data_IF_252213156925
#
_entry.id   IF_252213156925
#
_cell.length_a   1.000
_cell.length_b   1.000
_cell.length_c   1.000
_cell.angle_alpha   90.00
_cell.angle_beta   90.00
_cell.angle_gamma   90.00
#
_symmetry.space_group_name_H-M   'P 1'
#
loop_
_entity.id
_entity.type
_entity.pdbx_description
1 polymer ?
#
# COMPACT_ATOMS: atom_id res chain seq x y z
N UNK A 1 -9.18 -29.98 11.42
CA UNK A 1 -8.54 -28.75 12.17
C UNK A 1 -6.98 -28.23 10.93
N UNK A 2 -6.32 -29.21 11.01
CA UNK A 2 -5.01 -28.75 10.30
C UNK A 2 -5.13 -28.43 8.65
N UNK A 3 -5.90 -29.01 8.25
CA UNK A 3 -6.65 -27.91 6.95
C UNK A 3 -6.78 -26.03 6.80
N UNK A 4 -7.64 -25.84 7.56
CA UNK A 4 -8.44 -24.83 8.12
C UNK A 4 -6.72 -24.10 8.72
N UNK A 5 -6.48 -24.40 9.68
CA UNK A 5 -5.00 -23.65 10.19
C UNK A 5 -4.17 -23.22 8.75
N UNK A 6 -3.79 -24.42 8.39
CA UNK A 6 -3.02 -24.46 7.03
C UNK A 6 -3.20 -22.96 6.13
N UNK A 7 -4.88 -23.20 5.55
CA UNK A 7 -5.21 -22.17 5.05
C UNK A 7 -5.41 -20.75 5.61
N UNK A 8 -5.75 -20.52 6.98
CA UNK A 8 -5.58 -19.36 7.78
C UNK A 8 -4.21 -18.43 7.66
N UNK A 9 -3.16 -19.72 7.90
CA UNK A 9 -1.53 -19.52 7.59
C UNK A 9 -1.29 -19.23 6.25
N UNK A 10 -1.61 -19.87 5.49
CA UNK A 10 -1.06 -19.18 3.82
C UNK A 10 -1.47 -17.76 3.39
N UNK A 11 -2.42 -17.09 4.13
CA UNK A 11 -3.14 -16.14 3.08
C UNK A 11 -2.72 -15.13 4.41
N UNK A 12 -1.58 -15.17 4.90
CA UNK A 12 -0.82 -13.73 5.81
C UNK A 12 -0.10 -13.01 5.11
N UNK A 13 0.11 -11.77 4.62
CA UNK A 13 0.88 -10.97 4.44
C UNK A 13 1.70 -10.22 5.13
N UNK A 14 3.01 -9.98 5.17
CA UNK A 14 3.46 -9.38 5.74
C UNK A 14 4.36 -8.02 4.92
N UNK A 15 3.82 -6.92 5.84
CA UNK A 15 4.79 -5.63 4.82
C UNK A 15 5.54 -5.20 6.08
N UNK A 16 6.53 -4.68 5.92
CA UNK A 16 7.99 -3.97 6.18
C UNK A 16 8.50 -3.33 5.36
N UNK A 17 7.60 -2.49 4.51
CA UNK A 17 8.54 -1.17 3.27
C UNK A 17 9.53 -0.36 3.49
N UNK A 18 10.99 -1.21 2.94
CA UNK A 18 11.75 -0.58 3.07
C UNK A 18 12.39 0.29 1.90
N UNK A 19 12.01 1.95 1.80
CA UNK A 19 11.99 2.44 0.77
C UNK A 19 13.74 2.11 -0.21
N UNK A 20 14.55 1.60 0.24
CA UNK A 20 15.83 1.58 -0.23
C UNK A 20 15.81 0.65 -1.30
N UNK A 21 15.20 -0.21 -0.95
CA UNK A 21 15.10 -1.55 -1.69
C UNK A 21 14.27 -1.86 -2.94
N UNK A 22 13.37 -0.31 -2.82
CA UNK A 22 12.31 -0.35 -3.66
C UNK A 22 12.48 0.71 -4.66
N UNK A 23 13.54 0.97 -5.18
CA UNK A 23 13.97 1.87 -6.07
C UNK A 23 14.62 0.95 -7.90
N UNK A 24 14.64 0.31 -7.48
CA UNK A 24 15.44 -0.85 -8.60
C UNK A 24 14.51 -1.19 -9.66
N UNK A 25 14.90 -1.65 -10.52
CA UNK A 25 14.25 -2.33 -11.70
C UNK A 25 13.73 -3.95 -11.60
N UNK A 26 13.11 -4.16 -11.69
CA UNK A 26 12.30 -5.60 -10.82
C UNK A 26 11.65 -6.74 -12.14
N UNK A 27 11.67 -7.74 -12.03
CA UNK A 27 11.06 -8.37 -13.09
C UNK A 27 9.76 -8.63 -13.00
N UNK A 28 9.38 -8.93 -14.19
CA UNK A 28 7.28 -8.31 -14.17
C UNK A 28 6.87 -9.07 -14.04
N UNK A 29 7.62 -10.33 -13.72
CA UNK A 29 6.58 -11.58 -13.83
C UNK A 29 6.17 -12.17 -12.05
N UNK A 30 7.41 -11.33 -11.34
CA UNK A 30 6.90 -11.46 -9.66
C UNK A 30 5.38 -10.39 -9.42
N UNK A 31 4.43 -11.69 -8.33
CA UNK A 31 3.38 -11.67 -8.23
C UNK A 31 2.64 -11.33 -7.13
N UNK A 32 3.82 -11.70 -6.28
CA UNK A 32 3.15 -11.32 -4.60
C UNK A 32 3.77 -10.28 -3.77
N UNK A 33 3.53 -9.41 -2.95
CA UNK A 33 4.65 -8.12 -2.53
C UNK A 33 5.33 -9.00 -1.84
N UNK A 34 6.88 -8.89 -1.62
CA UNK A 34 7.74 -9.31 -0.89
C UNK A 34 7.50 -8.12 0.50
N UNK A 35 8.37 -9.11 1.57
CA UNK A 35 7.88 -7.77 2.65
C UNK A 35 8.69 -6.76 2.78
N UNK A 36 9.87 -6.97 2.49
CA UNK A 36 10.86 -5.12 2.39
C UNK A 36 10.18 -4.76 0.85
N UNK A 37 9.26 -4.98 0.47
CA UNK A 37 8.60 -4.10 -0.72
C UNK A 37 9.26 -4.05 -2.28
N UNK A 38 10.31 -4.82 -1.97
CA UNK A 38 11.76 -4.83 -2.70
C UNK A 38 11.24 -4.89 -4.61
N UNK A 39 10.21 -5.74 -4.39
CA UNK A 39 9.62 -6.10 -5.90
C UNK A 39 8.24 -5.19 -6.18
N UNK A 40 8.25 -4.17 -5.93
CA UNK A 40 6.87 -2.83 -5.54
C UNK A 40 6.83 -2.89 -6.87
N UNK A 41 7.89 -2.27 -8.02
CA UNK A 41 7.52 -2.29 -9.49
C UNK A 41 6.55 -3.23 -10.21
N UNK A 42 7.87 -4.08 -9.78
CA UNK A 42 6.49 -5.54 -10.76
C UNK A 42 5.05 -5.87 -10.32
N UNK A 43 4.96 -6.03 -8.77
CA UNK A 43 3.52 -6.08 -8.38
C UNK A 43 2.04 -5.13 -8.93
N UNK A 44 2.61 -3.49 -8.93
CA UNK A 44 1.92 -2.29 -9.52
C UNK A 44 2.22 -2.83 -11.00
N UNK A 45 2.92 -3.41 -11.56
CA UNK A 45 3.22 -3.27 -13.23
C UNK A 45 1.61 -4.42 -13.06
N UNK A 46 1.62 -5.24 -12.71
CA UNK A 46 0.76 -6.56 -12.28
C UNK A 46 -0.84 -5.57 -12.05
N UNK A 47 -1.16 -5.04 -11.43
CA UNK A 47 -1.99 -4.53 -10.79
C UNK A 47 -2.54 -3.50 -11.62
N UNK A 48 -1.70 -2.61 -12.69
CA UNK A 48 -2.11 -2.30 -13.57
C UNK A 48 -2.47 -2.57 -14.79
N UNK A 49 -1.72 -3.30 -15.25
CA UNK A 49 -2.41 -4.64 -16.61
C UNK A 49 -4.28 -4.62 -16.53
N UNK A 50 -5.02 -3.95 -15.25
CA UNK A 50 -6.57 -4.16 -15.29
C UNK A 50 -6.82 -2.71 -15.17
N UNK A 51 -7.70 -2.03 -15.95
CA UNK A 51 -7.65 -0.69 -15.20
C UNK A 51 -8.57 -0.33 -14.17
N UNK A 52 -9.18 -1.31 -14.17
CA UNK A 52 -10.55 -1.14 -12.48
C UNK A 52 -8.86 -1.18 -11.65
N UNK A 53 -8.10 -2.12 -11.14
CA UNK A 53 -6.36 -2.55 -10.42
C UNK A 53 -6.09 -1.19 -10.61
N UNK A 54 -5.85 -0.33 -11.63
CA UNK A 54 -5.04 0.62 -12.06
C UNK A 54 -5.47 1.97 -11.42
N UNK A 55 -7.13 2.07 -11.38
CA UNK A 55 -7.75 2.87 -10.94
C UNK A 55 -8.11 3.07 -9.52
N UNK A 56 -8.22 1.88 -8.43
CA UNK A 56 -8.34 1.66 -7.24
C UNK A 56 -6.95 1.95 -6.89
N UNK A 57 -5.86 1.66 -7.56
CA UNK A 57 -4.72 2.17 -6.78
C UNK A 57 -4.00 3.55 -6.85
N UNK A 58 -4.59 4.18 -7.84
CA UNK A 58 -4.68 5.79 -8.36
C UNK A 58 -5.34 6.28 -7.06
N UNK A 59 -6.70 5.65 -6.99
CA UNK A 59 -7.47 6.44 -5.61
C UNK A 59 -6.92 6.49 -4.22
N UNK A 60 -6.03 5.14 -3.65
CA UNK A 60 -5.28 4.77 -2.61
C UNK A 60 -4.06 6.03 -2.50
N UNK A 61 -3.21 6.13 -3.72
CA UNK A 61 -1.87 7.03 -3.76
C UNK A 61 -2.50 8.00 -3.55
N UNK A 62 -3.42 8.66 -4.63
CA UNK A 62 -4.23 10.36 -4.55
C UNK A 62 -4.51 10.58 -2.90
N UNK A 63 -4.84 9.86 -2.08
CA UNK A 63 -5.03 9.89 -0.73
C UNK A 63 -3.81 11.00 -0.12
N UNK A 64 -2.34 10.59 -0.59
CA UNK A 64 -1.47 11.35 0.24
C UNK A 64 -1.12 12.61 -0.35
N UNK A 65 -1.48 13.06 0.73
CA UNK A 65 -1.44 15.09 0.19
C UNK A 65 -0.23 15.95 -0.31
N UNK A 66 1.01 15.28 -0.94
CA UNK A 66 2.05 16.13 -1.40
C UNK A 66 2.23 16.22 -2.45
N UNK A 67 1.78 15.18 -3.48
CA UNK A 67 1.84 15.69 -4.87
C UNK A 67 0.42 15.21 -5.38
N UNK A 68 0.32 16.24 -6.53
CA UNK A 68 -1.03 15.48 -6.99
C UNK A 68 -0.35 14.15 -8.00
N UNK A 69 -0.46 13.07 -7.84
CA UNK A 69 -0.63 11.64 -8.47
C UNK A 69 -1.26 11.61 -9.37
N UNK A 70 -1.35 12.22 -10.72
CA UNK A 70 -2.33 11.95 -11.91
C UNK A 70 -2.31 10.85 -12.80
N UNK A 71 -1.01 10.21 -12.64
CA UNK A 71 -0.45 8.95 -13.42
C UNK A 71 0.15 7.93 -13.14
N UNK A 72 0.29 6.72 -13.25
CA UNK A 72 1.06 5.81 -12.75
C UNK A 72 1.48 5.17 -14.35
N UNK A 73 2.79 5.05 -14.78
CA UNK A 73 3.30 4.45 -15.38
C UNK A 73 4.73 3.47 -14.87
N UNK A 74 4.95 2.64 -16.45
CA UNK A 74 6.42 1.74 -16.24
C UNK A 74 7.65 2.29 -17.12
N UNK A 75 8.65 1.97 -16.72
CA UNK A 75 9.92 2.19 -17.41
C UNK A 75 10.07 0.56 -18.15
N UNK A 76 9.33 -0.14 -19.16
CA UNK A 76 10.21 -1.59 -19.34
C UNK A 76 11.60 -1.47 -20.23
N UNK A 77 12.10 -2.77 -20.00
CA UNK A 77 13.41 -3.09 -20.46
C UNK A 77 12.79 -4.15 -21.32
N UNK A 78 13.66 -4.92 -22.56
CA UNK A 78 14.09 -5.64 -23.46
C UNK A 78 13.65 -7.23 -22.61
N UNK A 79 14.19 -7.22 -21.62
CA UNK A 79 14.18 -8.32 -20.43
C UNK A 79 13.36 -8.71 -19.76
N UNK A 80 12.02 -7.93 -19.94
CA UNK A 80 11.29 -7.58 -18.82
C UNK A 80 10.57 -7.14 -17.42
N UNK A 81 12.15 -6.19 -17.45
CA UNK A 81 12.05 -5.72 -16.05
C UNK A 81 11.66 -4.40 -16.42
N UNK A 82 10.70 -3.95 -14.89
CA UNK A 82 10.41 -3.33 -14.92
C UNK A 82 10.21 -1.97 -13.94
N UNK A 83 10.27 -0.98 -13.89
CA UNK A 83 10.69 0.39 -12.90
C UNK A 83 9.50 1.37 -12.78
N UNK A 84 8.43 1.28 -11.99
CA UNK A 84 7.38 2.66 -11.65
C UNK A 84 7.95 3.98 -11.46
N UNK A 85 6.90 4.66 -12.06
CA UNK A 85 7.12 5.81 -12.74
C UNK A 85 6.03 6.67 -12.56
N UNK A 86 5.75 7.88 -11.53
CA UNK A 86 4.47 8.46 -11.25
C UNK A 86 4.79 9.62 -12.46
N UNK A 87 3.20 10.11 -12.93
CA UNK A 87 3.12 11.45 -12.83
C UNK A 87 2.45 12.15 -12.04
N UNK A 88 3.38 13.51 -11.72
CA UNK A 88 3.05 14.65 -10.96
C UNK A 88 2.98 15.85 -11.21
N UNK A 89 1.93 16.69 -11.24
CA UNK A 89 1.71 17.52 -11.39
C UNK A 89 1.89 18.87 -10.16
N UNK A 90 3.21 19.96 -10.73
CA UNK A 90 3.25 20.73 -9.60
C UNK A 90 2.83 22.43 -10.48
N UNK A 91 1.73 22.89 -9.75
CA UNK A 91 1.09 23.89 -10.68
C UNK A 91 0.37 23.67 -12.16
N UNK A 92 0.90 24.01 -12.74
CA UNK A 92 0.48 23.67 -14.26
C UNK A 92 1.15 22.53 -15.06
N UNK A 93 2.51 22.27 -14.64
CA UNK A 93 3.22 21.48 -14.89
C UNK A 93 3.40 20.19 -14.41
N UNK A 94 3.12 19.49 -15.77
CA UNK A 94 3.60 17.63 -15.34
C UNK A 94 4.48 17.29 -15.53
N UNK A 95 5.14 16.39 -14.13
CA UNK A 95 6.74 15.88 -14.86
C UNK A 95 6.18 14.42 -14.31
N UNK A 96 7.41 13.70 -14.66
CA UNK A 96 7.39 12.29 -14.63
C UNK A 96 8.35 11.62 -13.83
N UNK A 97 8.27 10.94 -12.34
CA UNK A 97 8.95 10.77 -11.42
C UNK A 97 9.18 9.31 -11.22
N UNK A 98 10.21 8.70 -11.50
CA UNK A 98 10.93 7.67 -11.73
C UNK A 98 11.07 6.65 -10.16
N UNK A 99 11.13 6.05 -9.75
CA UNK A 99 11.25 5.22 -8.10
C UNK A 99 12.28 6.11 -7.91
N UNK A 100 13.81 5.70 -7.97
CA UNK A 100 14.85 6.61 -7.46
C UNK A 100 14.82 7.38 -6.94
N UNK A 101 13.57 8.43 -7.52
CA UNK A 101 13.58 10.00 -7.45
C UNK A 101 12.04 10.12 -6.19
N UNK A 102 11.55 8.59 -5.91
CA UNK A 102 10.49 9.06 -5.23
C UNK A 102 10.84 9.34 -3.97
N UNK A 103 10.05 10.16 -2.86
CA UNK A 103 10.60 10.13 -1.50
C UNK A 103 10.22 8.81 -0.72
N UNK A 104 10.22 8.60 0.26
CA UNK A 104 10.50 7.31 1.52
C UNK A 104 8.84 7.22 1.32
N UNK A 105 7.71 8.35 1.99
CA UNK A 105 6.57 7.95 2.19
C UNK A 105 5.54 7.64 0.71
N UNK A 106 6.41 8.28 -0.23
CA UNK A 106 5.92 7.96 -1.82
C UNK A 106 5.55 6.51 -1.89
N UNK A 107 7.00 6.13 -1.92
CA UNK A 107 7.50 4.85 -1.63
C UNK A 107 6.93 3.53 -0.57
N UNK A 108 6.45 3.57 0.10
CA UNK A 108 5.47 3.15 1.65
C UNK A 108 3.81 3.20 1.35
N UNK A 109 4.20 4.13 0.80
CA UNK A 109 2.44 4.29 0.56
C UNK A 109 1.49 3.64 -0.94
N UNK A 110 2.92 3.54 -2.15
CA UNK A 110 2.91 2.48 -2.77
C UNK A 110 2.55 1.04 -2.62
N UNK A 111 3.65 0.73 -1.75
CA UNK A 111 3.40 -0.70 -1.19
C UNK A 111 2.55 -0.76 -0.39
N UNK A 112 1.55 0.23 0.60
CA UNK A 112 0.48 0.07 1.07
C UNK A 112 -0.70 -0.81 0.12
N UNK A 113 -0.80 0.59 -0.77
CA UNK A 113 -1.30 0.46 -1.46
C UNK A 113 -1.46 -1.07 -3.05
N UNK A 114 0.09 -1.49 -2.89
CA UNK A 114 0.50 -2.84 -3.88
C UNK A 114 -0.38 -3.89 -2.99
N UNK A 115 0.16 -3.86 -1.44
CA UNK A 115 -0.06 -4.78 -0.74
C UNK A 115 -1.91 -5.13 -0.72
N UNK A 116 -2.38 -4.13 -0.44
CA UNK A 116 -4.02 -4.36 0.09
C UNK A 116 -4.76 -4.38 -0.81
N UNK A 117 -4.10 -4.35 -2.50
CA UNK A 117 -4.76 -4.49 -3.62
C UNK A 117 -4.42 -6.18 -4.17
N UNK A 118 -3.36 -6.61 -3.81
CA UNK A 118 -2.70 -7.72 -4.67
C UNK A 118 -3.17 -8.75 -3.11
N UNK A 119 -3.46 -8.77 -2.00
CA UNK A 119 -2.90 -9.78 -0.95
C UNK A 119 -4.76 -10.68 -1.75
N UNK A 120 -4.79 -12.14 -1.08
CA UNK A 120 -6.12 -12.69 -1.44
C UNK A 120 -6.95 -12.03 -0.64
N UNK A 121 -8.37 -11.87 -1.17
CA UNK A 121 -9.52 -11.51 -0.52
C UNK A 121 -9.58 -12.50 0.99
N UNK A 122 -9.95 -11.90 2.17
CA UNK A 122 -9.75 -12.52 3.12
C UNK A 122 -8.12 -12.63 4.66
N UNK A 123 -7.20 -12.33 3.22
CA UNK A 123 -6.17 -12.29 3.79
C UNK A 123 -5.85 -11.59 5.52
N UNK A 124 -5.24 -11.87 6.09
CA UNK A 124 -4.39 -11.21 6.86
C UNK A 124 -3.06 -10.47 6.54
N UNK A 125 -3.30 -9.31 6.61
CA UNK A 125 -2.46 -8.30 5.92
C UNK A 125 -1.78 -7.48 7.24
N UNK A 126 -0.61 -7.78 7.68
CA UNK A 126 -0.30 -6.95 8.56
C UNK A 126 1.18 -5.98 8.56
N UNK A 127 0.82 -4.69 8.71
CA UNK A 127 0.88 -3.54 8.33
C UNK A 127 1.89 -2.96 9.61
N UNK A 128 3.40 -3.04 9.22
CA UNK A 128 4.11 -1.93 10.37
C UNK A 128 4.32 -1.13 10.10
N UNK A 129 4.42 0.49 11.29
CA UNK A 129 4.96 1.66 11.00
C UNK A 129 4.11 2.42 10.37
N UNK A 130 2.98 2.38 9.90
CA UNK A 130 1.90 2.87 8.94
C UNK A 130 2.06 4.40 8.51
N UNK A 131 2.30 4.65 9.88
CA UNK A 131 3.02 6.76 9.49
C UNK A 131 4.81 7.21 9.60
N UNK A 132 5.36 5.86 9.35
CA UNK A 132 7.27 5.95 8.97
C UNK A 132 6.87 6.92 8.04
N UNK A 133 7.87 7.64 8.10
CA UNK A 133 7.87 8.59 6.30
C UNK A 133 6.65 9.42 6.04
N UNK A 134 5.02 9.37 6.82
CA UNK A 134 4.32 10.05 6.13
C UNK A 134 4.12 11.53 7.26
N UNK A 135 3.16 12.70 7.02
CA UNK A 135 3.53 13.04 7.68
C UNK A 135 2.05 13.49 8.22
N UNK A 136 2.11 13.46 10.00
CA UNK A 136 0.81 13.68 10.73
C UNK A 136 -0.34 13.44 10.21
N UNK A 137 -0.94 14.66 9.24
CA UNK A 137 -2.05 15.29 9.01
C UNK A 137 -2.28 14.39 7.91
N UNK A 138 -1.60 13.54 7.61
CA UNK A 138 -1.99 12.62 6.63
C UNK A 138 -2.13 10.90 6.36
N UNK A 139 -1.72 10.35 7.46
CA UNK A 139 -1.78 9.13 8.24
C UNK A 139 -3.15 8.64 8.25
N UNK A 140 -4.38 10.04 8.40
CA UNK A 140 -5.88 9.68 9.32
C UNK A 140 -6.23 9.44 7.69
N UNK A 141 -6.19 9.51 6.78
CA UNK A 141 -6.35 9.79 5.38
C UNK A 141 -6.34 8.48 4.50
N UNK A 142 -4.79 7.95 4.44
CA UNK A 142 -4.30 6.67 4.68
C UNK A 142 -5.20 5.33 5.05
N UNK A 143 -5.38 5.81 6.66
CA UNK A 143 -5.48 4.83 7.61
C UNK A 143 -7.41 4.02 7.02
N UNK A 144 -8.22 5.66 6.94
CA UNK A 144 -9.20 5.73 6.35
C UNK A 144 -9.32 4.88 4.60
N UNK A 145 -8.27 4.90 3.90
CA UNK A 145 -8.67 4.48 2.37
C UNK A 145 -8.44 2.87 2.77
N UNK A 146 -7.40 3.15 3.73
CA UNK A 146 -6.86 1.45 4.03
C UNK A 146 -8.26 0.46 4.53
N UNK A 147 -8.69 0.81 5.48
CA UNK A 147 -10.26 0.15 5.84
C UNK A 147 -11.27 0.56 5.19
N UNK A 148 -11.42 1.15 4.11
CA UNK A 148 -12.27 1.22 3.23
C UNK A 148 -12.11 -0.02 2.15
N UNK A 149 -10.83 0.21 1.23
CA UNK A 149 -10.22 -1.57 0.31
C UNK A 149 -10.32 -2.58 1.74
N UNK A 150 -10.02 -2.61 2.83
CA UNK A 150 -9.65 -3.54 3.33
C UNK A 150 -11.26 -4.69 3.77
N UNK A 151 -12.22 -3.33 3.88
CA UNK A 151 -13.71 -4.22 4.21
C UNK A 151 -14.12 -4.36 2.68
N UNK A 152 -13.66 -3.76 1.90
CA UNK A 152 -14.21 -4.24 0.45
C UNK A 152 -13.87 -5.84 0.11
N UNK A 153 -12.45 -5.69 0.36
CA UNK A 153 -11.72 -7.25 0.59
C UNK A 153 -11.62 -8.15 1.35
N UNK A 154 -12.58 -7.96 2.27
CA UNK A 154 -12.66 -8.75 3.48
C UNK A 154 -11.66 -9.39 4.51
N UNK A 155 -10.37 -8.14 4.13
CA UNK A 155 -9.22 -7.91 4.92
C UNK A 155 -9.61 -7.89 6.30
N UNK A 156 -8.43 -8.47 7.22
CA UNK A 156 -7.80 -8.60 8.32
C UNK A 156 -6.87 -7.60 8.08
N UNK A 157 -6.57 -6.38 8.71
CA UNK A 157 -5.38 -5.59 8.95
C UNK A 157 -4.67 -4.87 10.30
N UNK A 158 -4.09 -5.56 10.81
CA UNK A 158 -3.77 -5.47 11.79
C UNK A 158 -2.20 -3.94 11.49
N UNK A 159 -2.54 -3.19 12.12
CA UNK A 159 -1.57 -1.89 11.74
C UNK A 159 -0.87 -1.95 12.72
N UNK A 160 0.48 -1.11 13.08
CA UNK A 160 1.11 -0.44 14.22
C UNK A 160 1.29 1.52 13.27
N UNK A 161 1.74 2.02 14.69
CA UNK A 161 1.79 3.80 14.13
C UNK A 161 2.98 4.19 15.31
N UNK A 162 3.57 5.19 15.40
CA UNK A 162 4.76 5.47 16.35
C UNK A 162 4.07 6.53 16.19
N UNK A 163 2.82 7.20 15.58
CA UNK A 163 1.81 8.23 15.86
C UNK A 163 0.96 8.12 17.10
N UNK A 164 1.32 8.70 18.19
CA UNK A 164 -0.13 8.36 19.09
C UNK A 164 -1.75 8.93 18.58
N UNK A 165 -1.33 10.03 17.67
CA UNK A 165 -2.77 10.43 16.88
C UNK A 165 -3.82 9.81 15.67
N UNK A 166 -2.76 9.00 15.46
CA UNK A 166 -3.56 8.25 14.15
C UNK A 166 -4.27 7.12 14.38
N UNK A 167 -4.00 6.51 15.42
CA UNK A 167 -5.28 5.70 15.90
C UNK A 167 -6.85 5.55 16.32
N UNK A 168 -6.73 7.36 16.98
CA UNK A 168 -7.94 7.49 17.38
C UNK A 168 -8.78 7.87 16.49
N UNK A 169 -8.81 8.29 15.42
CA UNK A 169 -9.29 9.43 14.35
C UNK A 169 -10.10 8.53 13.47
N UNK A 170 -10.25 7.35 13.49
CA UNK A 170 -10.95 5.81 12.57
C UNK A 170 -12.37 5.76 13.14
N UNK A 171 -13.08 6.24 14.30
CA UNK A 171 -14.40 5.88 14.89
C UNK A 171 -14.15 4.26 15.26
N UNK A 172 -13.23 3.81 15.24
CA UNK A 172 -12.74 2.53 15.67
C UNK A 172 -12.68 2.70 17.15
N UNK A 173 -13.86 2.44 18.17
CA UNK A 173 -13.88 2.24 19.51
C UNK A 173 -13.37 0.98 19.54
N UNK A 174 -12.75 0.43 20.25
CA UNK A 174 -12.53 -0.82 20.97
C UNK A 174 -13.44 -1.80 21.05
N UNK A 175 -13.76 -2.46 20.90
CA UNK A 175 -15.13 -3.36 20.87
C UNK A 175 -14.46 -3.92 22.48
N UNK A 176 -13.48 -3.82 23.17
CA UNK A 176 -13.19 -4.14 24.49
C UNK A 176 -13.09 -2.68 25.34
N UNK A 177 -13.48 -1.74 24.93
CA UNK A 177 -13.79 -0.31 25.28
C UNK A 177 -15.20 -0.54 26.06
N UNK A 178 -16.23 -1.07 25.39
CA UNK A 178 -17.44 -0.52 25.99
C UNK A 178 -17.50 -1.16 27.47
N UNK A 179 -17.68 -0.33 28.82
CA UNK A 179 -18.04 -0.76 30.11
C UNK A 179 -18.79 -1.53 30.34
N UNK A 180 -19.07 -2.79 30.48
CA UNK A 180 -19.98 -3.60 30.81
C UNK A 180 -20.78 -3.44 32.11
N UNK A 181 -21.93 -2.61 31.57
CA UNK A 181 -22.93 -2.57 32.77
C UNK A 181 -23.42 -3.55 33.53
N UNK A 182 -22.99 -3.64 34.81
CA UNK A 182 -23.55 -4.55 35.72
C UNK A 182 -24.92 -3.80 36.21
#
# INVERSE_FOLDING_TARGET
>A
MTRTLRETLRDIVFLDPRPAQMRDYEYAGDKHPKEDGSNLSAVLYRLCQDPAGKQELLSIIRSLPEQEITDIQFIETPRQDVMVKLEETFGEQQRFVDAPLLSDGTLRALAVGAALLSAPAGALLIIEEIDNGVHPSRADALVRKIHEVASQRQLRVPMTSHNKEVVPGVGLEPTWAKPTRF
#
